data_IF_836025003273
#
_entry.id   IF_836025003273
#
_cell.length_a   1.000
_cell.length_b   1.000
_cell.length_c   1.000
_cell.angle_alpha   90.00
_cell.angle_beta   90.00
_cell.angle_gamma   90.00
#
_symmetry.space_group_name_H-M   'P 1'
#
loop_
_entity.id
_entity.type
_entity.pdbx_description
1 polymer ?
#
# COMPACT_ATOMS: atom_id res chain seq x y z
N UNK A 1 13.54 -3.90 17.75
CA UNK A 1 12.59 -4.01 17.13
C UNK A 1 12.24 -2.83 16.25
N UNK A 2 11.59 -4.00 15.06
CA UNK A 2 11.40 -2.96 13.85
C UNK A 2 10.71 -2.13 13.86
N UNK A 3 10.26 -0.78 13.28
CA UNK A 3 9.12 0.05 13.76
C UNK A 3 8.83 0.14 12.39
N UNK A 4 7.25 0.84 12.02
CA UNK A 4 6.82 1.25 10.52
C UNK A 4 6.14 2.10 10.90
N UNK A 5 5.98 3.47 10.37
CA UNK A 5 5.13 4.82 10.33
C UNK A 5 4.19 4.85 9.32
N UNK A 6 2.46 4.56 9.19
CA UNK A 6 2.24 4.68 8.34
C UNK A 6 1.33 5.80 8.33
N UNK A 7 1.03 6.28 7.36
CA UNK A 7 0.81 7.60 6.87
C UNK A 7 -0.56 7.57 5.81
N UNK A 8 -1.61 8.26 6.09
CA UNK A 8 -2.57 8.51 5.63
C UNK A 8 -1.94 9.61 4.51
N UNK A 9 -3.20 10.30 3.65
CA UNK A 9 -3.01 10.96 2.84
C UNK A 9 -3.86 12.16 2.90
N UNK A 10 -3.89 12.55 3.89
CA UNK A 10 -4.98 13.95 5.00
C UNK A 10 -3.80 14.94 4.65
N UNK A 11 -4.30 16.38 4.50
CA UNK A 11 -4.24 17.42 4.76
C UNK A 11 -2.73 17.81 5.89
N UNK A 12 -3.09 16.78 6.85
CA UNK A 12 -2.17 16.99 7.98
C UNK A 12 -0.26 16.54 7.55
N UNK A 13 -0.45 16.15 6.45
CA UNK A 13 0.63 15.25 5.77
C UNK A 13 1.84 16.94 5.84
N UNK A 14 1.15 18.09 5.37
CA UNK A 14 1.87 19.00 4.72
C UNK A 14 2.78 19.93 6.62
N UNK A 15 2.13 19.19 7.60
CA UNK A 15 2.85 19.62 8.66
C UNK A 15 3.89 18.54 9.25
N UNK A 16 4.07 16.89 8.44
CA UNK A 16 5.48 16.35 8.92
C UNK A 16 6.43 16.66 8.29
N UNK A 17 7.92 16.38 9.40
CA UNK A 17 9.16 16.06 9.08
C UNK A 17 9.32 15.00 8.60
N UNK A 18 9.38 15.34 7.20
CA UNK A 18 10.18 14.25 6.44
C UNK A 18 11.12 13.12 6.88
N UNK A 19 12.14 14.06 7.19
CA UNK A 19 13.68 13.72 7.82
C UNK A 19 13.69 12.72 9.03
N UNK A 20 12.66 13.36 9.88
CA UNK A 20 12.40 12.23 10.99
C UNK A 20 11.69 10.82 10.65
N UNK A 21 11.06 10.73 9.53
CA UNK A 21 10.02 10.11 8.76
C UNK A 21 11.16 8.57 8.21
N UNK A 22 12.12 9.34 7.83
CA UNK A 22 13.41 8.55 6.72
C UNK A 22 14.06 7.62 7.79
N UNK A 23 14.16 7.97 9.15
CA UNK A 23 14.76 7.29 10.31
C UNK A 23 13.97 5.83 10.40
N UNK A 24 12.84 5.90 9.93
CA UNK A 24 11.59 4.20 10.44
C UNK A 24 11.31 4.05 8.63
N UNK A 25 10.90 2.59 8.77
CA UNK A 25 10.11 2.55 7.41
C UNK A 25 9.12 2.89 7.40
N UNK A 26 8.31 3.46 6.41
CA UNK A 26 7.27 4.07 6.01
C UNK A 26 6.34 3.33 5.36
N UNK A 27 5.20 3.64 5.68
CA UNK A 27 4.05 3.07 4.70
C UNK A 27 2.86 4.00 3.98
N UNK A 28 3.12 4.07 2.63
CA UNK A 28 2.41 5.48 1.90
C UNK A 28 1.14 4.89 1.27
N UNK A 29 -0.18 5.61 1.37
CA UNK A 29 -1.62 5.17 0.43
C UNK A 29 -2.12 5.68 -0.08
N UNK A 30 -2.82 5.19 -1.06
CA UNK A 30 -3.76 5.75 -2.20
C UNK A 30 -3.23 6.79 -2.76
N UNK A 31 -3.56 8.42 -2.87
CA UNK A 31 -3.11 9.51 -3.16
C UNK A 31 -1.81 9.84 -3.11
N UNK A 32 -1.33 9.60 -2.01
CA UNK A 32 -0.44 10.09 -1.46
C UNK A 32 0.81 10.30 -2.61
N UNK A 33 1.19 9.41 -3.58
CA UNK A 33 2.12 9.67 -4.37
C UNK A 33 1.94 10.42 -5.32
N UNK A 34 1.01 11.46 -4.88
CA UNK A 34 1.01 12.97 -6.12
C UNK A 34 1.90 14.16 -5.62
N UNK A 35 2.48 13.55 -3.79
CA UNK A 35 3.60 14.36 -3.52
C UNK A 35 5.01 13.95 -3.57
N UNK A 36 5.09 12.76 -3.59
CA UNK A 36 6.07 12.10 -3.37
C UNK A 36 7.51 12.75 -4.36
N UNK A 37 7.41 13.10 -5.28
CA UNK A 37 8.18 13.76 -5.80
C UNK A 37 8.47 15.16 -5.73
N UNK A 38 7.31 15.69 -5.45
CA UNK A 38 7.82 17.58 -4.73
C UNK A 38 8.47 17.62 -3.30
N UNK A 39 8.49 16.23 -2.52
CA UNK A 39 8.94 16.17 -0.92
C UNK A 39 10.00 15.52 -1.38
N UNK A 40 10.50 15.16 -2.12
CA UNK A 40 11.63 14.32 -2.56
C UNK A 40 11.54 13.21 -1.09
N UNK A 41 10.85 12.59 -1.17
CA UNK A 41 10.53 11.25 -0.33
C UNK A 41 9.42 10.38 -1.12
N UNK A 42 10.16 9.30 -1.15
CA UNK A 42 9.48 8.04 -0.91
C UNK A 42 9.39 7.15 0.26
N UNK A 43 7.66 6.32 0.02
CA UNK A 43 7.89 5.93 1.43
C UNK A 43 8.59 4.19 1.28
N UNK A 44 8.91 3.36 2.45
CA UNK A 44 9.38 1.88 2.24
C UNK A 44 8.31 1.41 1.32
N UNK A 45 7.24 1.39 2.16
CA UNK A 45 6.11 0.48 1.05
C UNK A 45 5.15 1.39 0.87
N UNK A 46 3.99 1.04 -0.21
CA UNK A 46 3.27 1.48 -0.50
C UNK A 46 1.62 0.57 -0.65
N UNK A 47 0.52 0.94 -0.77
CA UNK A 47 -0.90 -0.02 -0.63
C UNK A 47 -1.64 1.38 -1.15
N UNK A 48 -2.75 0.47 -1.87
CA UNK A 48 -4.26 1.01 -2.20
C UNK A 48 -5.33 -0.36 -2.13
N UNK A 49 -5.87 -0.45 -0.82
CA UNK A 49 -7.18 -1.14 -0.56
C UNK A 49 -8.51 -0.97 -1.21
N UNK A 50 -8.47 -0.36 -2.07
CA UNK A 50 -9.83 0.36 -2.65
C UNK A 50 -10.01 0.23 -4.22
N UNK A 51 -11.01 -0.48 -4.39
CA UNK A 51 -11.25 -0.92 -5.84
C UNK A 51 -11.62 0.07 -6.75
N UNK A 52 -11.94 1.34 -6.18
CA UNK A 52 -12.38 2.51 -7.05
C UNK A 52 -10.97 3.18 -7.10
N UNK A 53 -10.34 3.34 -5.94
CA UNK A 53 -8.89 4.05 -5.95
C UNK A 53 -8.06 3.54 -7.10
N UNK A 54 -7.98 1.86 -6.66
CA UNK A 54 -7.35 1.33 -7.71
C UNK A 54 -7.77 1.24 -8.91
N UNK A 55 -8.75 1.77 -9.62
CA UNK A 55 -9.61 1.40 -11.04
C UNK A 55 -9.03 2.97 -11.60
N UNK A 56 -9.18 4.09 -10.58
CA UNK A 56 -9.40 5.79 -10.91
C UNK A 56 -7.61 5.81 -11.20
N UNK A 57 -6.84 5.48 -10.67
CA UNK A 57 -5.08 5.72 -10.27
C UNK A 57 -4.45 4.55 -10.97
N UNK A 58 -5.17 3.55 -11.57
CA UNK A 58 -4.62 2.63 -12.56
C UNK A 58 -3.02 2.69 -12.85
N UNK A 59 -3.07 4.22 -13.67
CA UNK A 59 -1.75 4.17 -14.75
C UNK A 59 -0.82 4.80 -13.94
N UNK A 60 -1.08 5.40 -12.88
CA UNK A 60 -0.46 6.49 -11.82
C UNK A 60 0.52 5.01 -11.27
N UNK A 61 -0.64 4.28 -10.64
CA UNK A 61 0.30 3.41 -10.23
C UNK A 61 1.10 2.36 -10.63
N UNK A 62 0.92 1.64 -11.92
CA UNK A 62 2.03 1.54 -12.75
C UNK A 62 2.84 2.29 -12.90
N UNK A 63 3.15 3.27 -13.50
CA UNK A 63 4.05 4.07 -13.47
C UNK A 63 4.89 4.41 -12.28
N UNK A 64 4.07 4.43 -11.07
CA UNK A 64 5.21 4.27 -9.83
C UNK A 64 5.88 3.18 -9.76
N UNK A 65 5.57 1.87 -10.34
CA UNK A 65 6.06 0.49 -9.93
C UNK A 65 7.23 0.75 -11.38
N UNK A 66 6.78 1.19 -12.19
CA UNK A 66 7.75 1.25 -13.45
C UNK A 66 9.23 1.79 -13.01
N UNK A 67 8.99 3.18 -12.39
CA UNK A 67 9.80 4.38 -11.95
C UNK A 67 11.03 3.58 -10.94
N UNK A 68 12.25 4.16 -11.65
CA UNK A 68 13.18 4.02 -10.44
C UNK A 68 12.71 4.82 -8.78
N UNK A 69 12.61 4.48 -8.02
CA UNK A 69 12.67 4.80 -7.01
C UNK A 69 12.58 3.61 -5.54
N UNK A 70 12.90 4.57 -4.30
CA UNK A 70 13.23 3.47 -2.92
C UNK A 70 12.05 2.33 -2.39
N UNK A 71 10.95 3.01 -3.10
CA UNK A 71 9.74 1.89 -2.62
C UNK A 71 10.28 0.31 -2.90
N UNK A 72 10.05 -0.58 -1.30
CA UNK A 72 10.33 -1.61 -1.85
C UNK A 72 9.36 -2.54 -2.33
N UNK A 73 8.57 -2.36 -1.81
CA UNK A 73 7.15 -3.30 -2.68
C UNK A 73 5.53 -2.28 -1.91
N UNK A 74 4.51 -2.59 -3.21
CA UNK A 74 3.49 -2.62 -3.78
C UNK A 74 2.81 -3.42 -3.54
N UNK A 75 1.83 -2.57 -2.40
CA UNK A 75 0.75 -3.44 -1.68
C UNK A 75 -0.82 -3.21 -2.64
N UNK A 76 -1.17 -4.10 -3.78
CA UNK A 76 -2.49 -3.40 -4.32
C UNK A 76 -3.52 -4.26 -4.48
N UNK A 77 -4.83 -4.20 -4.63
CA UNK A 77 -5.92 -5.32 -4.44
C UNK A 77 -6.27 -5.46 -6.37
N UNK A 78 -6.59 -7.14 -6.64
CA UNK A 78 -7.03 -6.59 -8.14
C UNK A 78 -8.47 -6.68 -7.76
N UNK A 79 -9.46 -6.47 -9.00
CA UNK A 79 -10.30 -6.57 -8.95
C UNK A 79 -11.29 -7.66 -8.61
N UNK A 80 -11.87 -8.22 -7.66
CA UNK A 80 -12.25 -9.41 -6.99
C UNK A 80 -13.75 -9.39 -7.28
N UNK A 81 -14.35 -8.66 -7.54
CA UNK A 81 -15.70 -8.58 -8.55
C UNK A 81 -15.75 -9.33 -9.45
N UNK A 82 -14.84 -8.67 -10.48
CA UNK A 82 -14.61 -9.68 -12.06
C UNK A 82 -13.62 -10.58 -12.23
N UNK A 83 -13.42 -11.20 -10.81
CA UNK A 83 -12.11 -12.39 -10.83
C UNK A 83 -10.97 -11.88 -12.31
N UNK A 84 -10.64 -10.72 -12.56
CA UNK A 84 -10.05 -10.46 -13.02
C UNK A 84 -8.35 -9.47 -12.75
N UNK A 85 -7.53 -9.60 -13.26
CA UNK A 85 -6.21 -8.99 -12.37
C UNK A 85 -6.55 -6.95 -13.19
N UNK A 86 -6.34 -6.65 -12.15
CA UNK A 86 -6.55 -5.16 -12.76
C UNK A 86 -5.71 -4.55 -13.13
N UNK A 87 -4.50 -5.09 -13.30
CA UNK A 87 -2.87 -4.69 -13.64
C UNK A 87 -2.33 -5.64 -14.69
N UNK A 88 -1.27 -5.23 -15.70
CA UNK A 88 -1.03 -5.86 -16.82
C UNK A 88 0.01 -7.28 -16.50
N UNK A 89 0.39 -7.88 -17.26
CA UNK A 89 1.19 -8.68 -16.67
C UNK A 89 2.68 -8.16 -16.20
N UNK A 90 2.70 -7.02 -16.88
CA UNK A 90 4.55 -6.47 -16.94
C UNK A 90 4.45 -5.91 -15.29
N UNK A 91 3.62 -5.45 -14.82
CA UNK A 91 3.17 -5.08 -13.17
C UNK A 91 2.80 -6.26 -12.33
N UNK A 92 2.30 -7.04 -12.60
CA UNK A 92 1.88 -8.34 -11.66
C UNK A 92 3.40 -8.94 -11.83
N UNK A 93 4.33 -9.41 -12.39
CA UNK A 93 5.34 -10.18 -12.77
C UNK A 93 6.55 -9.03 -11.89
N UNK A 94 6.59 -7.70 -11.48
CA UNK A 94 7.23 -7.18 -11.34
C UNK A 94 7.56 -7.47 -9.40
N UNK A 95 8.62 -7.63 -9.01
CA UNK A 95 9.29 -7.98 -7.95
C UNK A 95 8.61 -7.53 -6.42
N UNK A 96 8.70 -6.41 -6.90
CA UNK A 96 7.78 -5.27 -6.33
C UNK A 96 6.87 -5.45 -5.78
N UNK A 97 5.60 -6.28 -6.57
CA UNK A 97 3.86 -6.06 -6.92
C UNK A 97 4.08 -6.95 -5.65
N UNK A 98 2.99 -6.81 -5.05
CA UNK A 98 2.34 -8.11 -4.17
C UNK A 98 1.05 -7.55 -3.84
N UNK A 99 0.37 -8.23 -4.85
CA UNK A 99 -1.19 -8.49 -5.26
C UNK A 99 -2.18 -9.09 -3.80
N UNK A 100 -3.09 -8.11 -3.20
CA UNK A 100 -3.58 -8.58 -2.16
C UNK A 100 -5.28 -9.23 -2.26
N UNK A 101 -5.50 -10.32 -2.26
CA UNK A 101 -6.74 -10.80 -2.33
C UNK A 101 -7.90 -10.77 -1.32
N UNK A 102 -8.66 -10.09 -1.45
CA UNK A 102 -9.53 -10.04 0.17
C UNK A 102 -10.35 -11.47 -0.13
N UNK A 103 -10.41 -11.53 1.07
CA UNK A 103 -11.11 -13.01 1.53
C UNK A 103 -12.56 -12.79 1.16
N UNK A 104 -13.93 -13.47 0.97
CA UNK A 104 -15.24 -13.38 0.64
C UNK A 104 -16.05 -13.48 1.93
N UNK A 105 -14.91 -13.07 3.31
CA UNK A 105 -15.77 -12.36 4.44
C UNK A 105 -15.46 -11.42 5.44
N UNK A 106 -15.95 -10.66 5.18
CA UNK A 106 -15.57 -9.62 6.26
C UNK A 106 -15.61 -10.14 7.76
N UNK A 107 -14.69 -10.31 8.14
CA UNK A 107 -14.28 -10.59 9.47
C UNK A 107 -13.64 -9.80 10.38
N UNK A 108 -13.39 -9.84 11.80
CA UNK A 108 -12.52 -9.14 12.77
C UNK A 108 -11.56 -9.51 12.83
N UNK A 109 -11.56 -10.77 12.28
CA UNK A 109 -9.92 -11.39 12.51
C UNK A 109 -8.69 -10.92 11.44
N UNK A 110 -7.49 -11.11 12.14
CA UNK A 110 -6.23 -10.97 11.08
C UNK A 110 -5.87 -11.87 10.35
N UNK A 111 -5.62 -11.43 9.18
CA UNK A 111 -5.61 -11.96 8.26
C UNK A 111 -4.31 -13.47 8.32
N UNK A 112 -4.27 -14.42 7.54
CA UNK A 112 -3.60 -15.13 7.37
C UNK A 112 -2.38 -15.36 6.48
N UNK A 113 -2.77 -14.69 5.40
CA UNK A 113 -1.72 -14.13 4.08
C UNK A 113 -2.29 -13.01 3.56
N UNK A 114 -1.38 -12.94 2.34
CA UNK A 114 -2.32 -11.85 1.44
C UNK A 114 -3.18 -11.93 0.22
N UNK A 115 -3.14 -13.85 0.02
CA UNK A 115 -4.29 -14.28 -0.40
C UNK A 115 -5.84 -14.36 0.25
N UNK A 116 -5.62 -14.51 1.24
CA UNK A 116 -6.77 -14.24 1.95
C UNK A 116 -6.57 -13.26 3.02
N UNK A 117 -7.07 -12.03 2.25
CA UNK A 117 -6.95 -10.67 3.35
C UNK A 117 -8.30 -10.36 4.09
N UNK A 118 -8.40 -9.96 4.98
CA UNK A 118 -9.82 -9.62 5.79
C UNK A 118 -9.69 -7.98 5.38
N UNK A 119 -11.00 -7.74 4.66
CA UNK A 119 -10.82 -6.27 4.50
C UNK A 119 -11.45 -5.83 5.76
N UNK A 120 -10.84 -4.91 6.27
CA UNK A 120 -11.21 -3.85 7.89
C UNK A 120 -11.58 -2.65 7.44
N UNK A 121 -12.03 -3.15 5.76
CA UNK A 121 -13.17 -0.65 5.83
C UNK A 121 -12.15 0.02 5.14
N UNK A 122 -10.83 0.11 5.82
CA UNK A 122 -10.58 0.78 5.85
C UNK A 122 -8.97 0.93 4.93
N UNK A 123 -8.42 1.45 3.85
CA UNK A 123 -7.09 1.59 3.67
C UNK A 123 -5.70 1.96 5.28
N UNK A 124 -6.21 2.46 6.10
CA UNK A 124 -5.08 2.75 6.77
C UNK A 124 -5.41 1.40 8.20
N UNK A 125 -6.24 0.74 8.31
CA UNK A 125 -6.35 -0.47 9.11
C UNK A 125 -6.03 -1.80 7.97
N UNK A 126 -6.26 -1.45 7.09
CA UNK A 126 -5.88 -2.83 6.26
C UNK A 126 -4.09 -2.80 6.03
N UNK A 127 -3.34 -1.27 6.00
CA UNK A 127 -1.96 -0.67 5.80
C UNK A 127 -1.51 -1.35 7.18
N UNK A 128 -2.20 -1.42 8.49
CA UNK A 128 -1.81 -2.18 9.42
C UNK A 128 -1.51 -3.25 9.71
N UNK A 129 -3.27 -4.29 9.41
CA UNK A 129 -2.66 -5.21 9.02
C UNK A 129 -1.46 -5.77 8.26
N UNK A 130 -1.25 -5.20 7.32
CA UNK A 130 -0.29 -5.46 6.33
C UNK A 130 1.47 -5.16 6.71
N UNK A 131 1.32 -4.76 7.71
CA UNK A 131 2.47 -4.42 8.49
C UNK A 131 2.55 -5.58 9.38
N UNK A 132 1.52 -6.15 10.25
CA UNK A 132 1.73 -7.11 10.52
C UNK A 132 2.32 -8.70 10.66
N UNK A 133 1.20 -8.69 9.36
CA UNK A 133 2.02 -9.49 8.49
C UNK A 133 3.27 -9.68 8.06
N UNK A 134 4.00 -8.56 8.06
CA UNK A 134 5.31 -8.46 7.61
C UNK A 134 6.15 -8.51 8.54
N UNK A 135 5.45 -8.69 9.88
CA UNK A 135 6.07 -9.28 11.43
C UNK A 135 6.82 -7.47 11.66
N UNK A 136 6.09 -6.39 11.75
CA UNK A 136 6.03 -5.35 12.39
C UNK A 136 5.42 -5.36 13.82
N UNK A 137 6.21 -4.88 14.82
CA UNK A 137 5.63 -4.76 15.95
C UNK A 137 5.28 -3.95 16.75
N UNK A 138 5.85 -2.33 15.78
CA UNK A 138 5.71 -1.04 16.62
C UNK A 138 4.98 -0.55 15.23
N UNK A 139 3.73 -0.23 15.54
CA UNK A 139 3.14 0.93 14.50
C UNK A 139 2.75 2.34 14.82
#
# INVERSE_FOLDING_TARGET
>A
MKTIIIMGNGPSLRKIDFNEIRKYDSFGLNAAYRVYKKLNFYPTYFGSYDCNINNKHKENFESLIKEDNSIKRFFLIGNYELKQNLYGKDIVMNERFQKINFSNARNNKLSGSFNEFNDFGSSGANAVQTAILMGYKKI
#
